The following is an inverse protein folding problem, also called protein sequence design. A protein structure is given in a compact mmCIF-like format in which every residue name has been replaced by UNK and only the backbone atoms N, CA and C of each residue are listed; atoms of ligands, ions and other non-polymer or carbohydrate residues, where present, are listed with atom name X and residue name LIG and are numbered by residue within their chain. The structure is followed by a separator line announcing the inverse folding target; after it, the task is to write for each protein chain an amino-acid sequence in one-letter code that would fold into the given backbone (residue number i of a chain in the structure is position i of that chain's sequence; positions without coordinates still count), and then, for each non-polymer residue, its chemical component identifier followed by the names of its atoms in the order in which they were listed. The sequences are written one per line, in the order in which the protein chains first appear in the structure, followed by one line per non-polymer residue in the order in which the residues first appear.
data_IF_686707452105
#
_entry.id   IF_686707452105
#
_cell.length_a   1.000
_cell.length_b   1.000
_cell.length_c   1.000
_cell.angle_alpha   90.00
_cell.angle_beta   90.00
_cell.angle_gamma   90.00
#
_symmetry.space_group_name_H-M   'P 1'
#
loop_
_entity.id
_entity.type
_entity.pdbx_description
1 polymer ?
#
# COMPACT_ATOMS: atom_id res chain seq x y z
N UNK A 1 5.36 1.75 -14.28
CA UNK A 1 4.79 1.98 -13.00
C UNK A 1 3.65 3.33 -12.67
N UNK A 2 2.45 3.32 -12.73
CA UNK A 2 2.00 4.31 -12.18
C UNK A 2 1.36 3.98 -10.89
N UNK A 3 1.14 5.24 -10.04
CA UNK A 3 0.77 5.35 -8.38
C UNK A 3 -0.52 5.89 -8.62
N UNK A 4 -1.43 4.99 -9.80
CA UNK A 4 -2.98 5.45 -10.13
C UNK A 4 -3.72 5.17 -9.14
N UNK A 5 -3.65 4.70 -7.91
CA UNK A 5 -4.57 5.00 -6.99
C UNK A 5 -3.34 4.60 -5.20
N UNK A 6 -3.66 6.29 -5.20
CA UNK A 6 -2.48 6.88 -4.27
C UNK A 6 -3.58 7.93 -3.64
N UNK A 7 -4.17 7.16 -2.71
CA UNK A 7 -5.04 7.81 -1.30
C UNK A 7 -4.75 8.88 -0.68
N UNK A 8 -5.37 9.82 -0.20
CA UNK A 8 -4.82 10.80 1.56
C UNK A 8 -5.26 9.56 2.57
N UNK A 9 -4.16 9.57 2.87
CA UNK A 9 -4.06 8.79 4.27
C UNK A 9 -3.01 9.02 5.46
N UNK A 10 -3.45 8.80 7.01
CA UNK A 10 -3.08 9.44 7.78
C UNK A 10 -1.75 8.52 8.28
N UNK A 11 -1.78 7.32 7.58
CA UNK A 11 -0.66 6.22 7.54
C UNK A 11 1.01 6.58 6.69
N UNK A 12 0.52 7.75 6.17
CA UNK A 12 1.93 8.17 5.73
C UNK A 12 3.21 8.95 7.16
N UNK A 13 2.34 9.43 7.97
CA UNK A 13 2.87 10.13 8.97
C UNK A 13 4.10 9.54 9.03
N UNK A 14 4.66 8.29 9.88
CA UNK A 14 6.33 8.34 10.34
C UNK A 14 7.62 8.98 8.69
N UNK A 15 6.96 8.44 7.49
CA UNK A 15 7.86 8.98 5.90
C UNK A 15 8.02 10.39 6.09
N UNK A 16 6.58 10.65 6.42
CA UNK A 16 6.62 11.80 6.53
C UNK A 16 7.73 13.17 7.44
N UNK A 17 7.38 12.62 8.86
CA UNK A 17 8.54 13.02 9.52
C UNK A 17 9.82 12.78 9.40
N UNK A 18 10.32 11.68 8.78
CA UNK A 18 11.11 11.18 8.43
C UNK A 18 12.44 11.94 7.03
N UNK A 19 11.06 12.63 6.70
CA UNK A 19 12.04 13.31 5.37
C UNK A 19 11.58 14.61 5.58
N UNK A 20 11.20 15.09 6.87
CA UNK A 20 11.02 16.52 7.32
C UNK A 20 9.88 17.44 6.29
N UNK A 21 9.08 16.30 5.42
CA UNK A 21 8.23 17.12 4.76
C UNK A 21 6.79 17.17 5.65
N UNK A 22 6.23 17.25 6.58
CA UNK A 22 5.55 18.06 7.42
C UNK A 22 5.62 19.30 8.00
N UNK A 23 6.97 19.42 7.89
CA UNK A 23 7.20 21.15 8.18
C UNK A 23 7.04 22.02 7.11
N UNK A 24 6.54 21.67 6.42
CA UNK A 24 6.76 22.59 5.08
C UNK A 24 5.34 23.22 4.99
N UNK A 25 4.67 24.14 5.64
CA UNK A 25 4.07 24.84 5.38
C UNK A 25 3.28 25.69 4.53
N UNK A 26 2.09 25.23 3.50
CA UNK A 26 1.36 25.54 2.76
C UNK A 26 1.16 24.75 1.58
N UNK A 27 1.68 23.06 1.78
CA UNK A 27 1.38 22.42 0.70
C UNK A 27 -0.01 21.16 1.39
N UNK A 28 -1.03 20.97 1.51
CA UNK A 28 -1.79 20.10 1.64
C UNK A 28 -2.09 19.35 0.14
N UNK A 29 -0.66 18.52 0.96
CA UNK A 29 -1.19 17.09 0.09
C UNK A 29 -2.72 16.29 -0.22
N UNK A 30 -3.43 16.32 0.65
CA UNK A 30 -4.88 15.90 0.38
C UNK A 30 -5.55 16.32 -0.69
N UNK A 31 -5.12 17.69 -1.20
CA UNK A 31 -5.82 18.21 -2.39
C UNK A 31 -5.36 17.71 -3.94
N UNK A 32 -4.70 16.93 -3.75
CA UNK A 32 -4.58 16.05 -5.18
C UNK A 32 -4.42 14.56 -4.73
N UNK A 33 -4.39 13.87 -3.62
CA UNK A 33 -4.55 12.78 -3.51
C UNK A 33 -6.24 12.39 -3.79
N UNK A 34 -6.42 11.09 -3.74
CA UNK A 34 -7.93 10.11 -4.05
C UNK A 34 -8.35 10.45 -2.72
N UNK A 35 -9.92 10.57 -2.51
CA UNK A 35 -10.49 10.87 -1.24
C UNK A 35 -11.05 9.21 -0.58
N UNK A 36 -10.13 8.99 0.42
CA UNK A 36 -10.51 7.89 1.56
C UNK A 36 -11.73 7.25 1.02
N UNK A 37 -12.95 7.91 1.18
CA UNK A 37 -14.42 7.68 1.00
C UNK A 37 -14.55 7.26 -0.52
N UNK A 38 -13.78 7.73 -1.84
CA UNK A 38 -14.60 7.05 -2.95
C UNK A 38 -13.20 6.00 -3.93
N UNK A 39 -14.28 5.06 -4.06
CA UNK A 39 -13.53 3.82 -5.09
C UNK A 39 -13.38 3.95 -5.87
N UNK A 40 -14.35 4.86 -6.89
CA UNK A 40 -14.70 4.92 -8.33
C UNK A 40 -13.74 6.03 -8.67
N UNK A 41 -13.31 7.00 -8.12
CA UNK A 41 -12.08 7.67 -8.21
C UNK A 41 -10.86 6.96 -8.92
N UNK A 42 -10.53 6.21 -7.86
CA UNK A 42 -9.49 4.98 -8.08
C UNK A 42 -9.53 4.34 -9.20
N UNK A 43 -10.76 3.72 -9.24
CA UNK A 43 -10.97 2.91 -10.50
C UNK A 43 -10.72 3.52 -12.40
N UNK A 44 -11.09 4.90 -12.07
CA UNK A 44 -11.22 5.95 -12.84
C UNK A 44 -9.42 6.63 -13.40
N UNK A 45 -8.89 6.89 -12.25
CA UNK A 45 -8.00 6.65 -12.34
C UNK A 45 -6.88 6.19 -12.66
N UNK A 46 -7.16 5.05 -12.54
CA UNK A 46 -6.39 3.89 -12.82
C UNK A 46 -6.25 3.51 -14.79
N UNK A 47 -7.82 3.34 -15.25
CA UNK A 47 -8.34 3.29 -16.30
C UNK A 47 -7.63 4.06 -17.36
N UNK A 48 -7.34 6.01 -16.59
CA UNK A 48 -6.86 6.40 -17.47
C UNK A 48 -5.24 6.60 -17.69
N UNK A 49 -5.09 6.03 -16.43
CA UNK A 49 -3.50 5.46 -16.49
C UNK A 49 -2.78 4.19 -17.48
N UNK A 50 -3.29 3.78 -17.41
CA UNK A 50 -3.76 2.69 -18.39
C UNK A 50 -3.46 2.70 -20.32
N UNK A 51 -4.61 3.95 -20.34
CA UNK A 51 -5.22 4.50 -21.57
C UNK A 51 -3.71 5.03 -21.81
N UNK A 52 -3.26 6.08 -20.95
CA UNK A 52 -2.02 6.35 -21.17
C UNK A 52 -0.61 5.58 -21.22
N UNK A 53 -0.73 4.22 -21.86
CA UNK A 53 0.41 3.40 -21.33
C UNK A 53 0.97 2.93 -19.84
N UNK A 54 0.75 3.04 -18.94
CA UNK A 54 0.94 2.24 -17.89
C UNK A 54 0.95 0.82 -18.01
N UNK A 55 2.46 0.68 -17.16
CA UNK A 55 2.55 -1.12 -17.34
C UNK A 55 2.23 -1.94 -16.59
N UNK A 56 2.13 -1.11 -15.11
CA UNK A 56 1.61 -1.49 -13.39
C UNK A 56 0.93 -0.25 -13.14
N UNK A 57 -0.06 -0.78 -12.12
CA UNK A 57 -0.47 -0.17 -11.38
C UNK A 57 -0.14 -0.44 -9.80
N UNK A 58 -0.13 1.17 -9.17
CA UNK A 58 0.72 0.99 -7.69
C UNK A 58 -0.88 1.51 -6.82
N UNK A 59 -1.41 0.36 -6.20
CA UNK A 59 -2.31 1.14 -5.16
C UNK A 59 -1.32 1.10 -3.77
N UNK A 60 -1.65 2.50 -2.99
CA UNK A 60 -0.81 3.58 -1.53
C UNK A 60 -1.70 4.22 -1.01
N UNK A 61 -2.31 3.97 0.38
CA UNK A 61 -1.77 2.42 0.70
C UNK A 61 -2.11 1.14 0.96
N UNK A 62 -1.78 0.03 0.83
CA UNK A 62 -2.09 -1.14 0.57
C UNK A 62 -2.77 -1.61 1.63
N UNK A 63 -2.84 -2.01 2.70
CA UNK A 63 -3.42 -2.60 3.62
C UNK A 63 -4.94 -2.49 3.89
N UNK A 64 -5.14 -0.75 3.52
CA UNK A 64 -6.50 -0.20 4.27
C UNK A 64 -7.23 -0.23 2.97
N UNK A 65 -6.68 -0.93 1.60
CA UNK A 65 -7.34 -0.69 0.24
C UNK A 65 -7.28 -1.87 -0.61
N UNK A 66 -7.32 -3.11 -0.07
CA UNK A 66 -7.73 -4.47 -0.47
C UNK A 66 -8.66 -4.37 -0.94
N UNK A 67 -10.16 -3.90 -0.78
CA UNK A 67 -11.10 -3.97 -1.76
C UNK A 67 -10.68 -3.29 -2.99
N UNK A 68 -9.87 -2.03 -3.35
CA UNK A 68 -9.32 -1.72 -4.67
C UNK A 68 -8.41 -2.46 -5.50
N UNK A 69 -6.94 -3.19 -4.57
CA UNK A 69 -7.36 -3.73 -4.94
C UNK A 69 -7.40 -5.26 -6.29
N UNK A 70 -8.74 -5.93 -4.95
CA UNK A 70 -9.12 -6.95 -5.55
C UNK A 70 -10.35 -6.38 -6.78
N UNK A 71 -10.37 -4.57 -6.79
CA UNK A 71 -11.66 -4.84 -7.94
C UNK A 71 -10.65 -4.25 -9.21
N UNK A 72 -9.39 -3.79 -9.00
CA UNK A 72 -8.64 -3.40 -9.60
C UNK A 72 -8.23 -5.00 -10.40
N UNK A 73 -7.78 -5.83 -9.67
CA UNK A 73 -7.85 -7.24 -10.51
C UNK A 73 -9.02 -7.63 -11.56
N UNK A 74 -10.40 -7.55 -10.60
CA UNK A 74 -11.46 -7.64 -11.43
C UNK A 74 -11.56 -7.41 -12.70
N UNK A 75 -11.19 -5.83 -12.75
CA UNK A 75 -11.62 -5.23 -13.89
C UNK A 75 -10.42 -5.49 -15.10
N UNK A 76 -8.96 -5.24 -14.89
CA UNK A 76 -8.10 -5.31 -15.35
C UNK A 76 -7.20 -6.17 -15.26
N UNK A 77 -6.65 -6.63 -16.52
CA UNK A 77 -5.85 -7.58 -16.63
C UNK A 77 -4.31 -6.78 -16.82
N UNK A 78 -3.43 -6.24 -15.50
CA UNK A 78 -2.36 -5.63 -15.26
C UNK A 78 -1.56 -6.07 -14.34
N UNK A 79 -0.39 -6.14 -14.35
CA UNK A 79 0.16 -6.15 -12.51
C UNK A 79 0.20 -5.59 -11.90
N UNK A 80 0.06 -5.56 -10.71
CA UNK A 80 -0.71 -5.06 -9.28
C UNK A 80 0.16 -4.75 -8.50
N UNK A 81 0.98 -3.51 -7.68
CA UNK A 81 1.71 -3.82 -7.03
C UNK A 81 0.78 -2.58 -5.69
N UNK A 82 1.04 -3.50 -4.34
CA UNK A 82 0.46 -2.91 -3.26
C UNK A 82 1.58 -2.28 -2.44
N UNK A 83 1.42 -1.35 -2.21
CA UNK A 83 2.24 -0.32 -0.89
C UNK A 83 2.30 -0.57 0.24
N UNK A 84 2.51 -1.51 1.02
CA UNK A 84 2.66 -1.44 2.75
C UNK A 84 3.48 -0.21 3.27
N UNK A 85 2.58 0.67 3.68
CA UNK A 85 3.50 2.20 3.69
C UNK A 85 3.93 2.32 5.24
N UNK A 86 4.59 3.11 5.80
CA UNK A 86 5.39 3.54 6.85
C UNK A 86 4.70 3.30 7.76
N UNK A 87 3.14 4.17 7.84
CA UNK A 87 2.45 4.15 9.30
C UNK A 87 1.58 2.47 9.65
N UNK A 88 1.53 1.95 8.11
CA UNK A 88 0.85 0.46 8.42
C UNK A 88 2.08 -0.68 9.37
N UNK A 89 3.29 -0.02 8.53
CA UNK A 89 4.89 -0.79 9.07
C UNK A 89 4.79 -0.68 10.66
N UNK A 90 4.78 0.74 10.94
CA UNK A 90 4.82 1.16 12.35
C UNK A 90 4.02 0.34 13.10
N UNK A 91 2.75 0.59 12.90
CA UNK A 91 1.57 -0.09 13.81
C UNK A 91 1.70 -1.44 13.68
N UNK A 92 1.95 -2.60 12.83
CA UNK A 92 2.75 -3.76 13.15
C UNK A 92 3.32 -3.96 14.03
N UNK A 93 4.71 -3.22 13.37
CA UNK A 93 6.10 -3.53 14.73
C UNK A 93 6.08 -3.29 16.00
N UNK A 94 4.89 -2.46 16.40
CA UNK A 94 4.71 -2.00 17.49
C UNK A 94 3.58 -2.76 17.96
N UNK A 95 2.72 -3.70 17.59
CA UNK A 95 1.97 -4.63 17.78
C UNK A 95 2.36 -5.68 18.34
N UNK A 96 3.50 -6.31 17.31
CA UNK A 96 4.18 -7.07 17.63
C UNK A 96 4.93 -6.88 18.81
N UNK A 97 5.67 -5.92 18.90
CA UNK A 97 6.68 -5.32 20.22
C UNK A 97 6.12 -5.16 21.37
N UNK A 98 4.60 -4.79 21.37
CA UNK A 98 3.83 -5.41 22.80
C UNK A 98 2.79 -6.18 22.76
N UNK A 99 3.16 -7.64 22.03
CA UNK A 99 2.77 -8.56 22.38
C UNK A 99 1.03 -8.96 21.87
N UNK A 100 0.82 -7.38 21.31
CA UNK A 100 -0.66 -7.16 20.59
C UNK A 100 -0.66 -8.72 20.06
N UNK A 101 -0.43 -9.16 18.84
CA UNK A 101 -0.18 -10.28 17.75
C UNK A 101 1.59 -10.52 18.05
N UNK A 102 1.34 -11.84 17.44
CA UNK A 102 3.14 -12.65 17.35
C UNK A 102 3.04 -12.08 15.98
N UNK A 103 3.85 -12.74 15.12
CA UNK A 103 5.26 -12.55 14.14
C UNK A 103 4.71 -13.09 13.29
N UNK A 104 3.63 -14.03 13.14
CA UNK A 104 3.18 -14.59 12.21
C UNK A 104 2.19 -13.83 11.51
N UNK A 105 1.35 -12.77 12.07
CA UNK A 105 0.74 -12.19 11.61
C UNK A 105 1.22 -11.07 10.23
N UNK A 106 2.62 -10.67 10.30
CA UNK A 106 3.24 -10.62 8.68
C UNK A 106 3.21 -11.06 7.59
N UNK A 107 3.28 -12.71 8.05
CA UNK A 107 2.89 -13.83 6.65
C UNK A 107 1.22 -13.70 6.78
N UNK A 108 -0.12 -13.44 7.79
CA UNK A 108 -1.07 -13.15 7.47
C UNK A 108 -1.18 -11.60 6.17
N UNK A 109 -0.66 -10.98 6.48
CA UNK A 109 -0.59 -9.28 6.10
C UNK A 109 -0.08 -10.12 4.03
N UNK A 110 0.98 -10.14 4.55
CA UNK A 110 1.40 -10.46 3.18
C UNK A 110 0.57 -11.47 2.21
N UNK A 111 0.23 -12.81 2.86
CA UNK A 111 -0.88 -13.35 1.98
C UNK A 111 -2.39 -12.63 1.66
N UNK A 112 -2.93 -11.49 2.86
CA UNK A 112 -3.78 -10.91 2.44
C UNK A 112 -3.62 -9.95 0.98
N UNK A 113 -2.39 -9.31 0.64
CA UNK A 113 -2.16 -8.66 -0.17
C UNK A 113 -2.29 -9.47 -1.44
N UNK A 114 -1.42 -11.13 -1.32
CA UNK A 114 -1.73 -11.99 -2.46
C UNK A 114 -3.19 -12.07 -2.71
N UNK A 115 -3.56 -12.41 -1.81
CA UNK A 115 -5.33 -13.14 -2.03
C UNK A 115 -6.05 -11.76 -2.62
N UNK A 116 -5.70 -10.62 -2.38
CA UNK A 116 -6.42 -9.08 -3.30
C UNK A 116 -6.19 -9.62 -4.63
N UNK A 117 -5.22 -9.87 -4.58
CA UNK A 117 -5.06 -9.62 -6.55
C UNK A 117 -3.46 -9.06 -6.72
N UNK A 118 -2.86 -8.53 -5.40
CA UNK A 118 -0.77 -8.19 -5.59
C UNK A 118 -0.36 -8.87 -6.50
N UNK A 119 0.20 -8.28 -7.32
CA UNK A 119 1.28 -9.54 -8.16
C UNK A 119 2.52 -8.90 -7.82
N UNK A 120 3.19 -8.03 -7.20
CA UNK A 120 4.03 -7.89 -6.40
C UNK A 120 3.90 -6.70 -4.69
N UNK A 121 4.41 -6.91 -3.79
CA UNK A 121 4.12 -5.70 -2.42
C UNK A 121 5.92 -5.17 -2.29
N UNK A 122 5.40 -3.85 -2.36
CA UNK A 122 6.64 -2.71 -1.44
C UNK A 122 6.55 -2.86 0.06
N UNK A 123 6.98 -3.00 0.52
CA UNK A 123 7.06 -3.23 1.90
C UNK A 123 8.61 -2.86 2.88
N UNK A 124 8.50 -1.84 3.82
CA UNK A 124 9.65 -2.02 4.78
C UNK A 124 9.48 -3.43 5.54
N UNK A 125 9.28 -4.58 5.36
CA UNK A 125 9.15 -5.90 6.11
C UNK A 125 9.91 -6.83 5.08
N UNK A 126 9.96 -6.25 3.69
CA UNK A 126 10.85 -7.18 2.49
C UNK A 126 11.51 -8.43 2.85
N UNK A 127 13.21 -7.52 3.28
CA UNK A 127 13.57 -8.48 3.87
C UNK A 127 13.75 -9.18 5.11
N UNK A 128 12.85 -8.89 6.51
CA UNK A 128 12.80 -9.45 7.61
C UNK A 128 11.40 -10.19 7.43
N UNK A 129 10.42 -10.49 6.11
CA UNK A 129 9.99 -11.49 5.44
C UNK A 129 10.71 -12.23 4.78
N UNK A 130 11.35 -12.33 3.83
CA UNK A 130 12.26 -13.11 2.70
C UNK A 130 13.02 -14.31 4.12
N UNK A 131 13.94 -13.18 4.94
CA UNK A 131 14.64 -13.95 6.10
C UNK A 131 13.66 -15.09 7.03
N UNK A 132 12.88 -14.89 7.62
CA UNK A 132 11.90 -15.70 8.36
C UNK A 132 10.83 -16.61 7.66
N UNK A 133 10.24 -16.41 6.76
CA UNK A 133 9.24 -16.84 6.22
C UNK A 133 9.68 -17.83 4.66
N UNK A 134 10.74 -17.58 3.73
CA UNK A 134 10.84 -18.03 2.86
C UNK A 134 12.09 -18.41 2.82
N UNK A 135 13.32 -18.32 3.21
CA UNK A 135 14.54 -18.72 3.50
C UNK A 135 14.60 -19.85 4.13
N UNK A 136 13.40 -20.38 4.90
CA UNK A 136 13.58 -21.51 5.56
C UNK A 136 13.53 -23.03 4.70
N UNK A 137 14.35 -23.42 4.80
CA UNK A 137 15.13 -25.12 4.10
C UNK A 137 15.25 -25.78 4.97
#
# INVERSE_FOLDING_TARGET
LSYAAKYASGFYGPFRDGVGSTQKEGIDKSSYQLDSANSDDALRQIEGDLKDGADMIMIKPGLTYLDIISQTKDKYNVPIVAYNVSGEYSMIKNGIKNKIFNENILKEIMISFKRAGASAIVSYFAIEYIEKFLNQK
#
